data_IF_337614053462
#
_entry.id   IF_337614053462
#
_cell.length_a   1.000
_cell.length_b   1.000
_cell.length_c   1.000
_cell.angle_alpha   90.00
_cell.angle_beta   90.00
_cell.angle_gamma   90.00
#
_symmetry.space_group_name_H-M   'P 1'
#
loop_
_entity.id
_entity.type
_entity.pdbx_description
1 polymer ?
#
# COMPACT_ATOMS: atom_id res chain seq x y z
N UNK A 1 6.85 -13.10 -22.40
CA UNK A 1 7.68 -13.63 -21.57
C UNK A 1 7.31 -12.06 -20.39
N UNK A 2 7.28 -12.52 -19.26
CA UNK A 2 7.18 -11.65 -17.99
C UNK A 2 8.27 -10.93 -17.92
N UNK A 3 9.46 -10.88 -17.85
CA UNK A 3 10.42 -10.51 -17.75
C UNK A 3 11.30 -10.58 -19.23
N UNK A 4 12.35 -9.85 -19.38
CA UNK A 4 13.60 -10.08 -20.46
C UNK A 4 14.86 -10.10 -19.42
N UNK A 5 14.96 -11.51 -20.69
CA UNK A 5 16.40 -12.12 -20.56
C UNK A 5 17.82 -11.21 -20.62
N UNK A 6 18.78 -10.87 -19.39
CA UNK A 6 20.08 -10.34 -19.59
C UNK A 6 21.24 -11.17 -18.61
N UNK A 7 21.86 -11.08 -19.18
CA UNK A 7 23.09 -12.06 -17.78
C UNK A 7 23.71 -10.97 -16.97
N UNK A 8 23.43 -11.85 -15.70
CA UNK A 8 23.81 -11.26 -14.28
C UNK A 8 23.07 -11.48 -13.01
N UNK A 9 22.97 -12.25 -12.24
CA UNK A 9 21.97 -13.18 -11.29
C UNK A 9 21.48 -12.00 -10.51
N UNK A 10 22.59 -11.07 -9.96
CA UNK A 10 22.09 -9.78 -9.08
C UNK A 10 21.11 -8.52 -10.33
N UNK A 11 21.59 -8.60 -11.02
CA UNK A 11 20.36 -7.19 -12.45
C UNK A 11 19.32 -8.46 -12.59
N UNK A 12 19.26 -9.57 -12.80
CA UNK A 12 17.74 -9.93 -12.95
C UNK A 12 17.13 -9.85 -11.54
N UNK A 13 17.69 -10.01 -10.58
CA UNK A 13 16.89 -9.89 -9.21
C UNK A 13 16.38 -8.55 -8.94
N UNK A 14 16.74 -7.50 -9.27
CA UNK A 14 16.75 -5.65 -9.56
C UNK A 14 15.68 -5.21 -10.15
N UNK A 15 15.88 -6.06 -11.18
CA UNK A 15 14.25 -6.16 -12.54
C UNK A 15 13.26 -6.65 -12.09
N UNK A 16 13.25 -7.78 -11.67
CA UNK A 16 12.00 -8.67 -11.02
C UNK A 16 11.50 -7.86 -9.77
N UNK A 17 12.03 -7.17 -8.67
CA UNK A 17 11.19 -6.59 -7.68
C UNK A 17 11.22 -4.92 -8.17
N UNK A 18 11.86 -4.21 -9.30
CA UNK A 18 11.62 -3.05 -9.74
C UNK A 18 9.86 -2.99 -10.46
N UNK A 19 9.90 -4.38 -11.34
CA UNK A 19 8.24 -4.47 -11.81
C UNK A 19 7.43 -5.01 -11.29
N UNK A 20 7.65 -5.44 -9.64
CA UNK A 20 6.65 -5.95 -9.01
C UNK A 20 6.40 -5.03 -8.27
N UNK A 21 7.19 -3.74 -7.94
CA UNK A 21 6.80 -2.77 -7.45
C UNK A 21 5.53 -2.09 -7.26
N UNK A 22 5.07 -1.17 -9.09
CA UNK A 22 4.22 -0.80 -9.11
C UNK A 22 3.45 -1.35 -8.73
N UNK A 23 2.83 -2.87 -8.99
CA UNK A 23 1.86 -3.63 -8.65
C UNK A 23 1.73 -3.58 -6.86
N UNK A 24 2.42 -3.40 -6.31
CA UNK A 24 2.86 -3.84 -4.86
C UNK A 24 2.05 -2.05 -4.14
N UNK A 25 2.38 -0.84 -5.24
CA UNK A 25 2.09 -0.26 -4.62
C UNK A 25 0.88 0.90 -4.92
N UNK A 26 0.39 0.61 -5.93
CA UNK A 26 -1.00 0.57 -7.00
C UNK A 26 -1.79 0.42 -5.73
N UNK A 27 -2.71 1.61 -5.28
CA UNK A 27 -3.57 1.44 -4.31
C UNK A 27 -3.33 0.71 -3.17
N UNK A 28 -1.60 1.54 -2.37
CA UNK A 28 -1.37 0.79 -1.03
C UNK A 28 -1.72 1.88 0.33
N UNK A 29 -2.23 3.35 -0.22
CA UNK A 29 -3.17 3.78 0.56
C UNK A 29 -4.71 2.79 1.22
N UNK A 30 -5.31 2.41 -0.11
CA UNK A 30 -6.64 2.11 -0.03
C UNK A 30 -6.13 0.42 0.46
N UNK A 31 -5.20 0.22 0.43
CA UNK A 31 -5.07 -1.09 1.42
C UNK A 31 -4.78 -1.23 2.88
N UNK A 32 -4.30 0.50 3.32
CA UNK A 32 -4.33 0.58 4.21
C UNK A 32 -5.27 1.02 5.06
N UNK A 33 -6.15 1.71 4.48
CA UNK A 33 -7.36 2.08 4.83
C UNK A 33 -8.47 0.81 5.12
N UNK A 34 -8.12 -0.18 4.08
CA UNK A 34 -8.69 -1.34 4.33
C UNK A 34 -8.76 -2.21 5.56
N UNK A 35 -7.55 -2.12 5.90
CA UNK A 35 -6.73 -3.00 7.08
C UNK A 35 -7.12 -2.02 8.34
N UNK A 36 -6.91 -0.95 8.75
CA UNK A 36 -7.86 -0.08 9.51
C UNK A 36 -9.22 -0.33 9.77
N UNK A 37 -9.69 -0.44 8.82
CA UNK A 37 -11.43 -0.67 8.73
C UNK A 37 -11.54 -1.87 9.60
N UNK A 38 -10.82 -2.85 9.24
CA UNK A 38 -10.94 -4.52 9.63
C UNK A 38 -10.47 -4.34 10.82
N UNK A 39 -9.66 -3.49 11.61
CA UNK A 39 -9.20 -3.37 12.69
C UNK A 39 -9.97 -2.87 13.55
N UNK A 40 -10.73 -1.86 13.37
CA UNK A 40 -12.09 -1.68 13.81
C UNK A 40 -13.31 -2.20 13.93
N UNK A 41 -12.88 -2.41 13.07
CA UNK A 41 -14.91 -3.87 12.64
C UNK A 41 -14.63 -4.90 13.57
N UNK A 42 -13.41 -5.33 13.91
CA UNK A 42 -12.78 -6.62 14.88
C UNK A 42 -12.80 -5.98 16.21
N UNK A 43 -12.89 -4.85 16.35
CA UNK A 43 -12.63 -4.25 17.77
C UNK A 43 -14.46 -4.07 18.38
N UNK A 44 -15.38 -4.19 17.42
CA UNK A 44 -16.81 -4.42 17.22
C UNK A 44 -17.21 -3.61 18.18
N UNK A 45 -17.26 -2.42 18.54
CA UNK A 45 -17.25 -0.50 19.00
C UNK A 45 -18.30 -0.06 18.28
N UNK A 46 -19.79 -0.11 18.12
CA UNK A 46 -20.69 0.46 17.29
C UNK A 46 -20.79 2.01 17.23
N UNK A 47 -20.02 2.62 18.12
CA UNK A 47 -19.81 4.22 18.05
C UNK A 47 -19.02 4.21 16.97
N UNK A 48 -17.62 3.57 17.08
CA UNK A 48 -16.80 3.68 16.18
C UNK A 48 -17.05 3.51 14.53
N UNK A 49 -17.71 2.60 14.38
CA UNK A 49 -18.56 1.71 12.75
C UNK A 49 -19.14 3.37 12.48
N UNK A 50 -20.13 4.11 13.27
CA UNK A 50 -21.18 4.96 13.00
C UNK A 50 -20.29 6.41 12.86
N UNK A 51 -19.41 7.03 13.64
CA UNK A 51 -18.29 8.18 13.03
C UNK A 51 -17.84 7.98 11.75
N UNK A 52 -17.44 6.71 11.45
CA UNK A 52 -16.62 5.95 10.38
C UNK A 52 -18.03 6.61 8.85
N UNK A 53 -19.20 6.32 9.47
CA UNK A 53 -20.20 6.18 8.26
C UNK A 53 -20.72 7.64 8.24
N UNK A 54 -20.50 8.68 8.90
CA UNK A 54 -20.90 10.06 9.21
C UNK A 54 -20.07 10.94 8.72
N UNK A 55 -18.73 10.21 8.30
CA UNK A 55 -17.41 11.18 7.46
C UNK A 55 -18.73 12.00 6.13
N UNK A 56 -18.30 12.82 5.58
CA UNK A 56 -18.69 13.29 4.59
C UNK A 56 -17.88 13.13 3.41
N UNK A 57 -16.55 13.22 3.88
CA UNK A 57 -15.43 12.86 2.67
C UNK A 57 -15.16 11.50 2.50
N UNK A 58 -15.59 10.94 1.24
CA UNK A 58 -15.45 9.45 0.73
C UNK A 58 -16.51 8.51 0.31
N UNK A 59 -16.60 7.89 -0.58
CA UNK A 59 -17.63 7.11 -1.65
C UNK A 59 -18.10 5.98 -0.66
N UNK A 60 -17.12 5.32 0.19
CA UNK A 60 -17.07 4.09 0.47
C UNK A 60 -16.50 4.14 2.16
N UNK A 61 -16.81 3.17 2.82
CA UNK A 61 -16.07 3.03 4.49
C UNK A 61 -14.38 3.17 4.62
N UNK A 62 -13.66 2.89 3.40
CA UNK A 62 -12.14 2.62 3.27
C UNK A 62 -11.98 4.13 3.03
N UNK A 63 -12.66 4.73 2.25
CA UNK A 63 -12.33 6.19 1.62
C UNK A 63 -12.61 7.19 3.24
N UNK A 64 -13.76 7.14 3.70
CA UNK A 64 -14.00 7.42 4.53
C UNK A 64 -13.03 7.49 6.11
N UNK A 65 -12.21 6.05 6.32
CA UNK A 65 -11.43 5.47 7.54
C UNK A 65 -10.14 6.52 7.17
N UNK A 66 -9.58 6.42 5.39
CA UNK A 66 -9.09 7.44 5.36
C UNK A 66 -8.85 8.81 5.26
N UNK A 67 -10.06 9.40 4.94
CA UNK A 67 -10.60 10.67 5.33
C UNK A 67 -10.33 10.87 6.79
N UNK A 68 -10.72 10.00 7.85
CA UNK A 68 -10.61 10.52 9.10
C UNK A 68 -9.15 10.76 9.45
N UNK A 69 -7.88 10.33 9.47
CA UNK A 69 -7.22 9.89 9.45
C UNK A 69 -5.84 10.71 8.72
N UNK A 70 -6.51 11.45 7.08
CA UNK A 70 -5.10 12.16 6.59
C UNK A 70 -6.14 13.39 6.50
N UNK A 71 -7.36 13.93 6.97
CA UNK A 71 -7.34 15.23 6.70
C UNK A 71 -7.61 15.38 8.05
N UNK A 72 -6.69 16.89 8.22
CA UNK A 72 -7.13 17.54 9.70
C UNK A 72 -8.11 17.98 10.14
N UNK A 73 -9.04 18.63 9.38
CA UNK A 73 -10.54 18.78 9.71
C UNK A 73 -11.44 17.57 10.35
N UNK A 74 -10.63 16.60 10.08
CA UNK A 74 -11.55 15.27 11.10
C UNK A 74 -10.79 15.28 12.30
N UNK A 75 -10.24 15.98 12.29
CA UNK A 75 -9.56 15.63 14.24
C UNK A 75 -10.55 15.42 15.47
N UNK A 76 -11.42 16.11 14.94
CA UNK A 76 -12.79 15.98 16.50
C UNK A 76 -13.40 14.42 16.35
N UNK A 77 -13.22 13.85 14.72
CA UNK A 77 -13.73 12.44 14.83
C UNK A 77 -12.52 11.32 14.92
N UNK A 78 -11.39 11.92 14.30
CA UNK A 78 -10.45 11.34 15.45
C UNK A 78 -10.48 11.14 16.74
N UNK A 79 -10.42 12.26 17.91
CA UNK A 79 -9.93 12.26 19.27
C UNK A 79 -11.41 11.70 19.46
N UNK A 80 -12.46 11.64 18.97
CA UNK A 80 -13.58 10.71 19.76
C UNK A 80 -13.43 9.05 19.26
N UNK A 81 -12.74 8.95 18.17
CA UNK A 81 -11.56 7.43 17.74
C UNK A 81 -11.37 6.85 19.10
N UNK A 82 -10.04 7.85 19.24
CA UNK A 82 -9.11 7.77 20.71
C UNK A 82 -9.88 7.50 21.77
N UNK A 83 -10.84 8.20 22.22
CA UNK A 83 -11.72 7.95 23.73
C UNK A 83 -12.62 6.39 23.38
N UNK A 84 -12.58 6.26 22.39
CA UNK A 84 -13.72 5.01 22.48
C UNK A 84 -12.64 4.00 22.78
N UNK A 85 -11.73 3.67 22.10
CA UNK A 85 -10.25 3.26 21.75
C UNK A 85 -9.24 3.18 23.19
N UNK A 86 -9.97 3.75 24.53
CA UNK A 86 -8.88 4.12 25.37
C UNK A 86 -8.05 2.82 26.07
N UNK A 87 -8.68 1.82 26.36
CA UNK A 87 -8.08 0.84 26.68
C UNK A 87 -7.30 -0.45 25.16
N UNK A 88 -7.85 0.34 24.16
CA UNK A 88 -7.19 -0.67 23.15
C UNK A 88 -5.88 0.37 22.47
N UNK A 89 -4.55 0.07 23.04
CA UNK A 89 -3.41 1.02 22.85
C UNK A 89 -3.30 0.65 21.12
N UNK A 90 -3.00 -0.49 21.10
CA UNK A 90 -2.42 -1.29 19.63
C UNK A 90 -3.50 -0.31 18.55
N UNK A 91 -4.56 -0.55 19.03
CA UNK A 91 -5.49 0.46 17.78
C UNK A 91 -5.48 1.70 17.75
N UNK A 92 -5.34 2.53 18.78
CA UNK A 92 -5.01 3.92 18.75
C UNK A 92 -3.05 4.18 18.52
N UNK A 93 -2.52 3.55 18.21
CA UNK A 93 -1.19 3.25 18.06
C UNK A 93 -1.27 3.42 16.19
N UNK A 94 -2.49 2.75 15.93
CA UNK A 94 -2.51 2.30 14.41
C UNK A 94 -3.12 3.55 13.66
N UNK A 95 -4.32 4.25 14.53
CA UNK A 95 -4.98 5.01 13.93
C UNK A 95 -3.71 6.49 14.21
N UNK A 96 -2.80 6.65 14.87
CA UNK A 96 -1.99 7.86 14.91
C UNK A 96 -0.81 7.51 14.07
N UNK A 97 -0.37 6.54 13.45
CA UNK A 97 0.96 6.35 12.70
C UNK A 97 0.15 6.22 11.48
N UNK A 98 -0.82 5.99 10.77
CA UNK A 98 -1.62 6.25 9.54
C UNK A 98 -1.87 7.72 9.64
N UNK A 99 -2.43 8.14 10.59
CA UNK A 99 -2.45 10.07 10.74
C UNK A 99 -1.20 10.83 9.80
N UNK A 100 0.49 10.78 10.95
CA UNK A 100 1.32 10.59 10.79
C UNK A 100 1.87 10.40 9.15
N UNK A 101 1.29 9.12 8.67
CA UNK A 101 1.89 8.86 7.36
C UNK A 101 0.97 9.37 6.13
N UNK A 102 0.16 9.95 6.91
CA UNK A 102 -1.50 10.81 5.48
C UNK A 102 -1.52 12.27 5.79
N UNK A 103 -1.05 12.72 6.77
CA UNK A 103 -1.19 14.09 6.58
C UNK A 103 -0.52 15.26 5.52
N UNK A 104 0.49 14.72 5.29
CA UNK A 104 0.71 15.87 4.03
C UNK A 104 1.58 14.87 2.72
N UNK A 105 1.17 16.07 1.45
CA UNK A 105 2.26 15.19 0.29
C UNK A 105 3.80 14.63 0.87
N UNK A 106 4.31 15.18 1.32
CA UNK A 106 5.73 14.54 1.75
C UNK A 106 5.59 13.22 2.55
N UNK A 107 4.85 13.58 3.71
CA UNK A 107 4.73 12.27 4.12
C UNK A 107 3.98 11.04 3.31
N UNK A 108 3.24 11.04 2.73
CA UNK A 108 2.63 10.17 1.70
C UNK A 108 3.89 9.26 0.98
N UNK A 109 4.60 10.80 0.34
CA UNK A 109 5.67 9.99 -0.32
C UNK A 109 6.76 9.36 0.57
N UNK A 110 6.89 10.23 1.29
CA UNK A 110 8.02 8.97 2.48
C UNK A 110 7.23 7.32 2.66
N UNK A 111 6.05 7.46 2.98
CA UNK A 111 5.54 6.26 2.87
C UNK A 111 5.31 5.50 2.12
N UNK A 112 5.16 5.58 0.82
CA UNK A 112 5.29 4.89 -0.52
C UNK A 112 6.86 4.62 -0.54
N UNK A 113 8.10 5.58 -0.93
CA UNK A 113 8.97 5.30 -0.98
C UNK A 113 9.65 4.61 -0.14
N UNK A 114 9.18 4.58 0.98
CA UNK A 114 9.72 3.26 2.26
C UNK A 114 9.23 1.73 2.27
N UNK A 115 7.90 1.95 1.43
CA UNK A 115 7.06 0.50 1.11
C UNK A 115 7.51 -0.15 0.01
N UNK A 116 7.96 0.86 -1.18
CA UNK A 116 8.81 0.21 -2.28
C UNK A 116 10.13 -0.13 -1.68
N UNK A 117 10.96 0.59 -1.08
CA UNK A 117 12.15 -0.32 -0.52
C UNK A 117 11.84 -1.12 0.03
N UNK A 118 11.41 -1.44 1.01
CA UNK A 118 10.74 -2.51 1.89
C UNK A 118 10.23 -3.89 0.62
N UNK A 119 9.86 -3.29 0.03
CA UNK A 119 9.71 -5.00 -1.48
C UNK A 119 10.60 -5.29 -1.91
N UNK A 120 11.73 -4.10 -2.42
CA UNK A 120 12.84 -4.39 -2.95
C UNK A 120 13.61 -5.45 -1.88
N UNK A 121 14.27 -5.06 -0.69
CA UNK A 121 14.65 -6.06 0.45
C UNK A 121 13.88 -7.23 0.74
N UNK A 122 13.03 -7.63 0.84
CA UNK A 122 11.99 -8.55 0.47
C UNK A 122 12.10 -9.62 -0.12
N UNK A 123 12.10 -8.78 -1.41
CA UNK A 123 12.59 -10.13 -2.31
C UNK A 123 14.06 -10.04 -3.12
N UNK A 124 14.93 -9.31 -2.68
CA UNK A 124 16.35 -9.92 -2.54
C UNK A 124 16.63 -10.52 -1.63
N UNK A 125 16.07 -10.55 -0.34
CA UNK A 125 16.29 -11.64 0.71
C UNK A 125 15.37 -13.20 0.49
N UNK A 126 14.41 -12.87 -0.67
CA UNK A 126 13.61 -14.16 -1.07
C UNK A 126 15.22 -15.08 -2.16
N UNK A 127 15.39 -13.94 -3.24
CA UNK A 127 16.69 -14.76 -3.86
C UNK A 127 17.65 -15.15 -3.07
N UNK A 128 18.39 -14.41 -2.02
CA UNK A 128 19.53 -14.76 -1.29
C UNK A 128 19.41 -16.14 -0.51
N UNK A 129 18.27 -16.22 0.16
CA UNK A 129 17.88 -17.49 0.19
C UNK A 129 17.74 -18.98 -0.23
N UNK A 130 16.75 -18.60 -1.49
CA UNK A 130 16.68 -19.69 -2.36
C UNK A 130 18.01 -20.38 -2.65
N UNK A 131 18.97 -19.55 -3.05
CA UNK A 131 20.45 -19.56 -3.74
C UNK A 131 20.77 -20.38 -2.13
N UNK A 132 20.71 -19.55 -1.04
CA UNK A 132 21.72 -20.52 0.03
C UNK A 132 21.15 -22.05 -0.38
N UNK A 133 19.71 -22.09 0.08
CA UNK A 133 19.02 -23.80 0.29
C UNK A 133 19.79 -24.63 -0.50
N UNK A 134 19.75 -23.89 -2.29
CA UNK A 134 20.47 -24.88 -3.46
C UNK A 134 21.83 -25.02 -3.42
N UNK A 135 22.93 -24.28 -2.64
CA UNK A 135 24.14 -24.22 -2.80
C UNK A 135 24.30 -24.92 -1.15
N UNK A 136 23.79 -24.85 -0.25
CA UNK A 136 23.95 -25.57 1.11
C UNK A 136 22.72 -26.70 1.24
N UNK A 137 21.77 -26.81 1.02
CA UNK A 137 20.79 -28.30 1.30
C UNK A 137 20.26 -28.00 2.73
N UNK A 138 21.00 -26.56 3.13
CA UNK A 138 20.04 -26.32 4.74
C UNK A 138 18.59 -25.33 4.67
N UNK A 139 18.05 -26.23 5.37
CA UNK A 139 17.06 -25.13 5.88
C UNK A 139 16.55 -24.13 6.72
N UNK A 140 16.20 -22.78 6.46
CA UNK A 140 16.50 -21.78 7.32
C UNK A 140 14.96 -21.74 8.29
N UNK A 141 15.03 -21.31 9.50
CA UNK A 141 13.89 -21.42 10.42
C UNK A 141 13.13 -20.10 10.06
N UNK A 142 13.36 -19.26 9.07
CA UNK A 142 12.65 -18.00 8.99
C UNK A 142 11.94 -18.20 7.16
N UNK A 143 12.05 -19.43 6.71
CA UNK A 143 11.51 -19.72 5.26
C UNK A 143 9.97 -19.34 5.13
N UNK A 144 9.34 -20.20 6.28
CA UNK A 144 7.57 -19.98 6.23
C UNK A 144 7.28 -18.08 5.49
N UNK A 145 7.87 -17.47 6.22
CA UNK A 145 7.63 -15.87 6.26
C UNK A 145 7.72 -15.26 5.11
N UNK A 146 9.37 -16.04 4.45
CA UNK A 146 9.42 -15.91 2.78
C UNK A 146 8.74 -16.50 2.15
N UNK A 147 7.94 -17.01 2.31
CA UNK A 147 7.16 -17.84 0.99
C UNK A 147 5.96 -17.33 1.59
N UNK A 148 5.65 -16.74 2.59
CA UNK A 148 4.62 -16.45 2.86
C UNK A 148 4.46 -14.68 2.18
N UNK A 149 5.53 -14.06 1.81
CA UNK A 149 6.03 -13.02 1.50
C UNK A 149 5.72 -12.90 -0.09
N UNK A 150 6.26 -13.73 -0.53
CA UNK A 150 5.97 -14.45 -2.11
C UNK A 150 4.57 -14.43 -2.64
N UNK A 151 4.01 -15.37 -1.85
CA UNK A 151 2.38 -15.69 -1.84
C UNK A 151 1.71 -13.76 -1.96
N UNK A 152 1.93 -13.38 -0.67
CA UNK A 152 1.70 -11.97 -1.05
C UNK A 152 1.58 -11.47 -2.10
N UNK A 153 2.98 -11.36 -2.91
CA UNK A 153 3.01 -10.46 -4.24
C UNK A 153 2.73 -11.10 -5.18
N UNK A 154 2.64 -12.07 -5.44
CA UNK A 154 1.99 -13.01 -6.81
C UNK A 154 0.70 -12.67 -6.09
N UNK A 155 0.07 -12.55 -5.22
CA UNK A 155 -1.61 -12.32 -5.28
C UNK A 155 -2.00 -10.90 -5.83
N UNK A 156 -0.79 -10.16 -5.16
CA UNK A 156 -1.26 -8.59 -5.68
C UNK A 156 -0.57 -8.45 -7.15
N UNK A 157 -0.04 -9.46 -7.89
CA UNK A 157 0.14 -8.89 -8.96
C UNK A 157 -0.95 -9.55 -9.46
N UNK A 158 -2.01 -10.64 -9.82
CA UNK A 158 -2.73 -11.40 -10.17
C UNK A 158 -3.89 -10.46 -9.57
N UNK A 159 -4.02 -9.74 -8.53
CA UNK A 159 -5.35 -9.03 -8.19
C UNK A 159 -5.36 -8.38 -9.43
N UNK A 160 -4.59 -7.27 -9.84
CA UNK A 160 -4.19 -6.03 -10.24
C UNK A 160 -4.16 -6.79 -12.06
N UNK A 161 -3.97 -7.90 -12.05
CA UNK A 161 -3.88 -7.83 -13.59
C UNK A 161 -4.90 -8.21 -13.92
N UNK A 162 -6.59 -8.86 -13.66
CA UNK A 162 -7.46 -9.67 -13.03
C UNK A 162 -8.63 -8.02 -13.61
N UNK A 163 -8.10 -7.23 -12.58
CA UNK A 163 -8.67 -5.68 -12.26
C UNK A 163 -8.71 -5.03 -13.46
N UNK A 164 -7.21 -5.16 -13.94
CA UNK A 164 -7.44 -3.84 -15.29
C UNK A 164 -7.52 -4.88 -16.59
N UNK A 165 -7.59 -5.68 -16.69
CA UNK A 165 -8.10 -6.59 -17.78
C UNK A 165 -9.71 -6.65 -18.19
N UNK A 166 -9.97 -6.96 -16.55
CA UNK A 166 -11.34 -6.83 -16.67
C UNK A 166 -11.89 -5.08 -16.66
N UNK A 167 -11.65 -4.50 -17.05
CA UNK A 167 -11.57 -2.85 -17.01
C UNK A 167 -11.69 -2.90 -18.43
N UNK A 168 -10.31 -3.50 -19.54
CA UNK A 168 -10.67 -2.59 -20.93
C UNK A 168 -11.16 -4.36 -21.41
N UNK A 169 -12.44 -4.86 -20.80
CA UNK A 169 -12.54 -5.60 -21.77
C UNK A 169 -11.86 -6.69 -22.68
N UNK A 170 -10.72 -6.84 -21.84
CA UNK A 170 -9.56 -7.87 -22.59
C UNK A 170 -8.70 -7.40 -23.88
N UNK A 171 -8.83 -6.08 -24.12
CA UNK A 171 -8.31 -5.69 -24.79
C UNK A 171 -6.82 -4.58 -24.75
N UNK A 172 -6.35 -5.35 -23.59
CA UNK A 172 -4.97 -4.73 -23.08
C UNK A 172 -4.30 -5.88 -22.46
N UNK A 173 -3.05 -5.56 -22.98
CA UNK A 173 -2.04 -6.99 -22.71
C UNK A 173 -1.02 -6.56 -21.24
N UNK A 174 -0.32 -7.86 -20.97
CA UNK A 174 0.07 -7.52 -19.54
C UNK A 174 1.16 -6.56 -19.82
N UNK A 175 2.01 -6.48 -20.58
CA UNK A 175 2.93 -5.66 -20.97
C UNK A 175 2.70 -4.07 -21.20
N UNK A 176 1.38 -3.75 -21.85
CA UNK A 176 0.77 -2.73 -21.66
C UNK A 176 0.67 -2.29 -20.40
N UNK A 177 -0.41 -3.38 -19.30
CA UNK A 177 -0.70 -3.30 -18.16
C UNK A 177 0.46 -2.56 -16.91
N UNK A 178 1.77 -3.56 -17.24
CA UNK A 178 3.00 -3.16 -16.65
C UNK A 178 3.18 -1.84 -16.90
N UNK A 179 3.27 -1.24 -17.94
CA UNK A 179 4.16 -0.40 -18.55
C UNK A 179 2.96 0.76 -17.92
N UNK A 180 1.91 1.13 -17.91
CA UNK A 180 0.80 1.86 -17.66
C UNK A 180 0.88 1.98 -16.06
N UNK A 181 0.94 0.85 -15.16
CA UNK A 181 1.34 0.92 -13.51
C UNK A 181 2.61 1.56 -12.99
N UNK A 182 3.43 1.23 -14.16
CA UNK A 182 4.86 1.93 -13.94
C UNK A 182 4.38 3.36 -14.17
N UNK A 183 3.69 4.00 -14.73
CA UNK A 183 3.74 5.16 -15.32
C UNK A 183 2.97 6.51 -14.56
N UNK A 184 1.50 5.33 -14.09
CA UNK A 184 0.91 5.75 -12.95
C UNK A 184 2.06 6.01 -11.71
N UNK A 185 2.68 5.21 -11.20
CA UNK A 185 3.41 5.08 -9.98
C UNK A 185 4.39 6.32 -9.98
N UNK A 186 5.33 6.06 -10.84
CA UNK A 186 5.92 7.70 -11.14
C UNK A 186 5.57 9.01 -11.51
N UNK A 187 4.24 8.66 -11.94
CA UNK A 187 3.39 10.26 -11.92
C UNK A 187 2.95 10.37 -10.79
N UNK A 188 2.61 9.39 -9.90
CA UNK A 188 1.90 9.56 -8.33
C UNK A 188 3.24 10.56 -7.34
N UNK A 189 4.82 9.62 -7.38
CA UNK A 189 5.23 10.44 -6.98
C UNK A 189 6.47 11.92 -7.09
N UNK A 190 5.97 11.81 -8.77
CA UNK A 190 6.21 13.08 -9.14
C UNK A 190 5.13 14.38 -8.18
N UNK A 191 4.11 14.26 -8.12
CA UNK A 191 2.99 14.87 -7.98
C UNK A 191 2.88 15.22 -6.81
N UNK A 192 3.43 14.07 -5.84
CA UNK A 192 3.46 14.35 -4.75
C UNK A 192 5.12 15.04 -4.11
N UNK A 193 6.30 14.50 -5.12
CA UNK A 193 7.09 15.84 -4.84
C UNK A 193 6.80 17.26 -5.33
N UNK A 194 6.13 17.81 -6.18
CA UNK A 194 5.56 18.75 -6.73
C UNK A 194 4.78 19.83 -5.76
N UNK A 195 3.88 19.05 -4.87
CA UNK A 195 2.89 19.00 -3.86
C UNK A 195 3.43 19.37 -2.57
N UNK A 196 4.54 19.01 -2.36
CA UNK A 196 5.84 19.21 -1.45
C UNK A 196 4.76 18.85 0.14
N UNK A 197 4.92 20.29 0.78
CA UNK A 197 4.16 20.17 2.18
C UNK A 197 3.00 20.63 2.48
N UNK A 198 2.29 20.69 1.57
CA UNK A 198 0.58 20.45 0.96
C UNK A 198 0.41 19.78 1.71
N UNK A 199 -0.67 19.77 3.01
CA UNK A 199 -1.40 19.40 3.55
C UNK A 199 -3.11 18.47 3.20
N UNK A 200 -3.19 17.41 3.51
CA UNK A 200 -4.20 17.22 3.13
C UNK A 200 -5.78 17.42 3.71
N UNK A 201 -6.07 17.78 2.60
CA UNK A 201 -7.65 18.82 3.05
C UNK A 201 -8.69 17.78 2.31
N UNK A 202 -10.04 18.52 2.45
CA UNK A 202 -11.24 17.82 1.61
C UNK A 202 -11.25 17.55 0.08
N UNK A 203 -10.24 18.60 -0.39
CA UNK A 203 -10.78 18.61 -1.85
C UNK A 203 -9.35 18.19 -2.84
N UNK A 204 -8.26 17.75 -1.84
CA UNK A 204 -7.23 17.55 -2.27
C UNK A 204 -6.45 16.01 -1.64
N UNK A 205 -7.25 15.36 -0.86
CA UNK A 205 -6.75 14.61 -0.13
C UNK A 205 -6.74 13.20 -0.76
N UNK A 206 -7.76 13.17 -1.65
CA UNK A 206 -7.89 11.89 -2.71
C UNK A 206 -6.57 11.67 -4.09
N UNK A 207 -6.32 13.25 -4.65
CA UNK A 207 -5.36 13.29 -5.34
C UNK A 207 -4.21 12.93 -4.88
N UNK A 208 -4.12 13.20 -3.63
CA UNK A 208 -2.44 13.22 -2.81
C UNK A 208 -2.21 11.37 -2.68
N UNK A 209 -3.74 11.34 -1.82
CA UNK A 209 -3.27 9.42 -1.86
C UNK A 209 -2.92 8.46 -3.23
N UNK A 210 -4.20 8.81 -3.69
CA UNK A 210 -4.48 7.81 -4.64
C UNK A 210 -3.91 8.00 -6.26
N UNK A 211 -3.27 9.32 -6.13
CA UNK A 211 -2.57 9.74 -7.59
C UNK A 211 -3.22 10.54 -8.83
N UNK A 212 -4.93 10.36 -8.48
CA UNK A 212 -5.86 10.73 -9.59
C UNK A 212 -6.87 11.81 -9.00
#
# INVERSE_FOLDING_TARGET
MLFPSYEGGEDKVLQIANSIIPFTTTKYAAKLGADLYFAIRKANKKEALEIIRNVEEGSNTIEKCLAIVAIDGNKDKREELYRIYDEHILLKNRIYDLKTKLESANMIREMIIKHNRRVLWQIQRIYRTRNLIIHSGKSLPFINALVENVHSYLDRVLDILMEETSRSDGQTSIDQICAQLKLQHDSHLNLLRKAKREYCAKDNYKKLLFGN
#
